data_IF_143201357354
#
_entry.id   IF_143201357354
#
_cell.length_a   1.000
_cell.length_b   1.000
_cell.length_c   1.000
_cell.angle_alpha   90.00
_cell.angle_beta   90.00
_cell.angle_gamma   90.00
#
_symmetry.space_group_name_H-M   'P 1'
#
loop_
_entity.id
_entity.type
_entity.pdbx_description
1 polymer ?
#
# COMPACT_ATOMS: atom_id res chain seq x y z
N UNK A 1 29.49 -8.87 -10.10
CA UNK A 1 28.03 -7.86 -10.39
C UNK A 1 28.10 -6.54 -9.07
N UNK A 2 27.68 -5.56 -9.61
CA UNK A 2 27.75 -4.49 -9.01
C UNK A 2 26.73 -4.46 -7.58
N UNK A 3 27.55 -3.97 -6.51
CA UNK A 3 26.49 -3.73 -5.24
C UNK A 3 25.35 -2.94 -5.45
N UNK A 4 25.67 -1.64 -6.24
CA UNK A 4 25.02 -0.58 -6.45
C UNK A 4 24.01 -1.12 -7.65
N UNK A 5 24.11 -2.20 -8.13
CA UNK A 5 22.85 -2.77 -9.11
C UNK A 5 22.03 -3.24 -8.45
N UNK A 6 22.36 -4.45 -7.54
CA UNK A 6 21.56 -4.95 -6.56
C UNK A 6 20.74 -4.34 -5.70
N UNK A 7 21.16 -3.02 -5.47
CA UNK A 7 20.83 -2.17 -4.76
C UNK A 7 19.38 -1.62 -5.43
N UNK A 8 19.57 -1.26 -6.69
CA UNK A 8 18.80 -0.66 -7.62
C UNK A 8 17.33 -1.61 -7.83
N UNK A 9 17.92 -2.97 -8.12
CA UNK A 9 16.72 -3.48 -8.34
C UNK A 9 16.13 -4.13 -7.08
N UNK A 10 16.76 -4.16 -5.82
CA UNK A 10 15.73 -4.35 -4.77
C UNK A 10 15.13 -3.23 -4.49
N UNK A 11 15.70 -1.97 -4.58
CA UNK A 11 14.30 -0.90 -4.63
C UNK A 11 12.85 -1.17 -5.41
N UNK A 12 13.60 -1.43 -6.92
CA UNK A 12 12.57 -1.71 -8.16
C UNK A 12 11.18 -2.52 -7.57
N UNK A 13 12.22 -3.84 -6.72
CA UNK A 13 10.79 -4.63 -6.39
C UNK A 13 10.59 -4.26 -5.18
N UNK A 14 10.81 -3.31 -4.15
CA UNK A 14 10.24 -2.88 -3.28
C UNK A 14 8.81 -2.05 -3.99
N UNK A 15 9.47 -1.32 -4.51
CA UNK A 15 8.64 -0.23 -5.46
C UNK A 15 7.10 -1.49 -5.87
N UNK A 16 7.23 -2.23 -6.75
CA UNK A 16 6.41 -2.94 -6.71
C UNK A 16 5.28 -3.44 -5.70
N UNK A 17 6.27 -4.39 -4.95
CA UNK A 17 5.34 -4.93 -3.58
C UNK A 17 4.57 -3.73 -3.11
N UNK A 18 4.89 -2.43 -2.72
CA UNK A 18 4.61 -1.30 -2.39
C UNK A 18 2.97 -0.96 -3.12
N UNK A 19 3.28 -0.95 -4.51
CA UNK A 19 2.07 -0.37 -5.43
C UNK A 19 0.88 -1.66 -5.45
N UNK A 20 1.38 -2.69 -5.55
CA UNK A 20 0.51 -4.02 -5.29
C UNK A 20 -0.37 -3.94 -3.91
N UNK A 21 0.28 -3.45 -2.91
CA UNK A 21 -0.36 -3.44 -1.60
C UNK A 21 -1.26 -2.52 -1.57
N UNK A 22 -1.13 -1.39 -2.18
CA UNK A 22 -2.30 -0.11 -2.50
C UNK A 22 -3.50 -0.83 -3.41
N UNK A 23 -2.91 -1.38 -4.18
CA UNK A 23 -3.71 -1.61 -5.09
C UNK A 23 -5.06 -2.68 -4.55
N UNK A 24 -4.49 -3.49 -3.93
CA UNK A 24 -5.22 -4.56 -3.32
C UNK A 24 -5.67 -4.10 -2.25
N UNK A 25 -5.36 -3.55 -1.61
CA UNK A 25 -5.91 -2.84 -0.55
C UNK A 25 -7.57 -2.20 -1.17
N UNK A 26 -7.42 -1.05 -2.30
CA UNK A 26 -8.73 -0.43 -2.39
C UNK A 26 -9.55 -1.06 -3.33
N UNK A 27 -8.85 -2.55 -4.03
CA UNK A 27 -10.15 -3.40 -3.83
C UNK A 27 -10.82 -4.29 -3.08
N UNK A 28 -9.99 -4.46 -2.05
CA UNK A 28 -10.83 -5.64 -0.37
C UNK A 28 -11.43 -4.45 0.00
N UNK A 29 -11.31 -2.52 0.17
CA UNK A 29 -12.11 -2.00 0.96
C UNK A 29 -13.26 -1.91 -0.01
N UNK A 30 -12.79 -1.48 -1.16
CA UNK A 30 -14.18 -1.83 -2.18
C UNK A 30 -15.31 -2.57 -1.94
N UNK A 31 -14.95 -4.14 -1.88
CA UNK A 31 -15.74 -4.84 -1.84
C UNK A 31 -16.32 -5.29 -0.10
N UNK A 32 -15.57 -4.51 0.85
CA UNK A 32 -15.66 -4.36 2.33
C UNK A 32 -16.92 -3.62 2.56
N UNK A 33 -16.88 -2.31 1.39
CA UNK A 33 -17.78 -0.83 1.64
C UNK A 33 -19.38 -1.52 0.99
N UNK A 34 -19.40 -2.54 -0.36
CA UNK A 34 -20.04 -3.32 -1.21
C UNK A 34 -20.93 -3.99 -0.26
N UNK A 35 -20.14 -4.45 0.66
CA UNK A 35 -20.57 -6.07 1.52
C UNK A 35 -21.64 -5.05 2.68
N UNK A 36 -21.98 -3.74 3.17
CA UNK A 36 -22.62 -3.45 3.62
C UNK A 36 -23.46 -2.73 3.48
N UNK A 37 -24.91 -3.38 4.14
CA UNK A 37 -26.55 -3.20 3.66
C UNK A 37 -26.58 -1.76 3.80
N UNK A 38 -27.75 -1.51 2.56
CA UNK A 38 -28.08 -0.03 3.12
C UNK A 38 -28.96 0.50 3.86
N UNK A 39 -29.08 -0.01 4.89
CA UNK A 39 -29.61 -0.14 6.43
C UNK A 39 -29.21 0.97 7.11
N UNK A 40 -30.43 1.60 7.48
CA UNK A 40 -29.41 2.89 8.35
C UNK A 40 -29.38 2.30 9.74
N UNK A 41 -28.25 1.60 10.12
CA UNK A 41 -27.90 1.15 11.42
C UNK A 41 -26.95 2.00 12.31
N UNK A 42 -27.23 2.10 13.54
CA UNK A 42 -26.34 2.89 14.36
C UNK A 42 -25.19 2.74 14.15
N UNK A 43 -24.32 1.51 14.09
CA UNK A 43 -23.13 0.82 13.77
C UNK A 43 -22.73 1.16 12.12
N UNK A 44 -23.07 1.86 11.40
CA UNK A 44 -22.82 2.10 10.01
C UNK A 44 -21.63 2.85 9.69
N UNK A 45 -21.64 4.27 10.97
CA UNK A 45 -20.76 4.95 10.60
C UNK A 45 -19.27 4.39 11.39
N UNK A 46 -19.46 3.86 12.22
CA UNK A 46 -18.55 3.07 12.81
C UNK A 46 -17.31 1.96 12.11
N UNK A 47 -18.10 1.15 11.71
CA UNK A 47 -17.96 -0.08 10.38
C UNK A 47 -17.32 0.60 9.35
N UNK A 48 -18.04 1.55 8.44
CA UNK A 48 -17.02 2.76 7.75
C UNK A 48 -16.30 3.12 8.22
N UNK A 49 -15.99 3.85 9.12
CA UNK A 49 -14.43 4.50 10.26
C UNK A 49 -13.71 3.18 9.60
N UNK A 50 -14.10 2.08 10.54
CA UNK A 50 -12.98 0.56 10.61
C UNK A 50 -12.42 0.68 9.38
N UNK A 51 -13.42 0.27 7.91
CA UNK A 51 -12.61 -0.20 6.77
C UNK A 51 -11.77 0.97 6.34
N UNK A 52 -12.32 2.34 6.10
CA UNK A 52 -11.27 3.35 5.85
C UNK A 52 -10.30 3.57 6.43
N UNK A 53 -10.14 2.94 8.12
CA UNK A 53 -9.00 2.96 9.06
C UNK A 53 -8.20 1.79 8.45
N UNK A 54 -8.48 0.87 8.32
CA UNK A 54 -7.80 -0.59 7.92
C UNK A 54 -6.89 -0.09 6.18
N UNK A 55 -8.04 0.19 5.52
CA UNK A 55 -7.89 1.06 4.27
C UNK A 55 -6.01 1.51 4.36
N UNK A 56 -6.41 2.82 4.95
CA UNK A 56 -5.25 3.69 5.39
C UNK A 56 -4.05 3.01 5.39
N UNK A 57 -4.22 2.23 6.88
CA UNK A 57 -2.85 1.81 7.69
C UNK A 57 -2.28 0.91 6.70
N UNK A 58 -3.00 0.43 5.54
CA UNK A 58 -2.63 -0.59 4.49
C UNK A 58 -1.58 0.02 3.05
N UNK A 59 -2.74 1.12 2.74
CA UNK A 59 -1.60 2.07 2.33
C UNK A 59 -0.54 2.89 2.28
N UNK A 60 -0.71 3.08 4.11
CA UNK A 60 0.96 3.60 4.17
C UNK A 60 1.65 2.69 4.38
N UNK A 61 1.56 1.33 4.34
CA UNK A 61 2.58 0.62 4.93
C UNK A 61 3.39 0.40 2.98
N UNK A 62 2.12 0.52 2.13
CA UNK A 62 2.92 0.02 0.60
C UNK A 62 3.46 1.50 0.26
N UNK A 63 3.11 2.55 0.86
CA UNK A 63 3.81 3.91 0.54
C UNK A 63 4.96 3.55 0.90
N UNK A 64 5.31 3.32 2.48
CA UNK A 64 6.53 2.86 3.16
C UNK A 64 7.55 2.25 2.30
N UNK A 65 7.14 1.18 1.73
CA UNK A 65 7.72 0.37 0.55
C UNK A 65 8.23 0.83 -0.57
N UNK A 66 7.29 1.89 -1.26
CA UNK A 66 7.74 2.91 -1.93
C UNK A 66 8.68 3.87 -1.90
N UNK A 67 8.49 4.37 -0.69
CA UNK A 67 9.58 5.31 -0.42
C UNK A 67 10.91 4.65 -0.08
N UNK A 68 11.34 3.29 0.81
CA UNK A 68 12.63 2.99 0.52
C UNK A 68 13.03 2.77 -0.70
N UNK A 69 12.40 2.14 -1.51
CA UNK A 69 12.44 1.35 -3.13
C UNK A 69 13.14 2.86 -3.86
N UNK A 70 12.78 4.01 -3.33
CA UNK A 70 13.37 5.47 -4.25
C UNK A 70 14.47 5.51 -3.93
N UNK A 71 14.39 5.42 -2.23
CA UNK A 71 16.06 5.54 -1.58
C UNK A 71 17.01 4.76 -2.02
N UNK A 72 16.42 3.69 -2.43
CA UNK A 72 17.42 2.27 -2.74
C UNK A 72 17.83 2.34 -3.94
N UNK A 73 16.77 2.73 -4.87
CA UNK A 73 17.25 3.58 -6.26
C UNK A 73 17.85 4.64 -6.67
N UNK A 74 17.79 5.56 -5.79
CA UNK A 74 18.59 6.54 -5.76
C UNK A 74 19.83 6.25 -5.37
N UNK A 75 20.31 5.54 -4.34
CA UNK A 75 21.42 4.95 -3.84
C UNK A 75 22.33 4.38 -4.81
N UNK A 76 21.72 3.47 -5.37
CA UNK A 76 22.28 2.22 -7.01
C UNK A 76 22.44 2.82 -8.03
N UNK A 77 21.36 3.93 -8.47
CA UNK A 77 21.75 4.78 -9.79
C UNK A 77 22.56 5.98 -9.36
N UNK A 78 22.79 6.59 -8.27
CA UNK A 78 23.96 7.50 -8.44
C UNK A 78 24.81 7.45 -7.34
N UNK A 79 25.36 6.08 -6.90
CA UNK A 79 26.25 5.24 -6.14
C UNK A 79 27.59 4.91 -7.12
#
# INVERSE_FOLDING_TARGET
MDIFWCINQTGIILEIIGALLIVLSAFKTRNKIKDIPDSWEADLAERLRDVISNQAFTELKGFGLLAIGLVMQFIGGFG
#
